data_IF_148541675703
#
_entry.id   IF_148541675703
#
_cell.length_a   1.000
_cell.length_b   1.000
_cell.length_c   1.000
_cell.angle_alpha   90.00
_cell.angle_beta   90.00
_cell.angle_gamma   90.00
#
_symmetry.space_group_name_H-M   'P 1'
#
loop_
_entity.id
_entity.type
_entity.pdbx_description
1 polymer ?
#
# COMPACT_ATOMS: atom_id res chain seq x y z
N UNK A 1 -54.34 -13.53 -32.39
CA UNK A 1 -53.86 -13.17 -31.38
C UNK A 1 -52.03 -13.37 -31.36
N UNK A 2 -51.54 -12.15 -30.59
CA UNK A 2 -49.90 -12.02 -30.72
C UNK A 2 -48.98 -12.74 -29.63
N UNK A 3 -48.28 -13.61 -30.27
CA UNK A 3 -47.34 -14.43 -29.34
C UNK A 3 -46.23 -13.03 -28.89
N UNK A 4 -46.48 -12.92 -27.54
CA UNK A 4 -45.43 -12.16 -27.28
C UNK A 4 -44.71 -12.79 -26.29
N UNK A 5 -43.29 -12.82 -26.66
CA UNK A 5 -42.02 -13.51 -25.78
C UNK A 5 -41.52 -12.32 -24.90
N UNK A 6 -41.66 -13.06 -23.94
CA UNK A 6 -41.30 -12.61 -23.04
C UNK A 6 -40.21 -11.33 -22.39
N UNK A 7 -39.57 -10.42 -22.44
CA UNK A 7 -38.04 -9.84 -22.35
C UNK A 7 -37.38 -10.75 -20.91
N UNK A 8 -36.31 -11.25 -22.01
CA UNK A 8 -35.01 -12.08 -20.51
C UNK A 8 -35.21 -11.26 -19.97
N UNK A 9 -35.58 -11.02 -18.46
CA UNK A 9 -34.74 -10.44 -17.48
C UNK A 9 -34.11 -11.07 -16.88
N UNK A 10 -32.89 -10.63 -16.48
CA UNK A 10 -31.90 -10.31 -15.27
C UNK A 10 -30.91 -11.23 -15.40
N UNK A 11 -29.78 -10.35 -16.43
CA UNK A 11 -28.53 -10.79 -16.32
C UNK A 11 -28.37 -9.51 -15.36
N UNK A 12 -29.27 -9.51 -14.22
CA UNK A 12 -28.29 -8.53 -12.61
C UNK A 12 -27.06 -9.02 -12.46
N UNK A 13 -25.83 -8.17 -13.04
CA UNK A 13 -24.36 -8.24 -13.18
C UNK A 13 -24.61 -8.61 -11.50
N UNK A 14 -23.72 -10.57 -11.73
CA UNK A 14 -22.73 -11.23 -10.43
C UNK A 14 -21.94 -10.25 -10.30
N UNK A 15 -21.94 -9.89 -9.20
CA UNK A 15 -20.93 -8.83 -8.51
C UNK A 15 -19.59 -9.29 -8.25
N UNK A 16 -18.51 -9.75 -8.57
CA UNK A 16 -17.53 -10.15 -8.33
C UNK A 16 -16.56 -9.49 -7.07
N UNK A 17 -17.63 -10.25 -5.63
CA UNK A 17 -16.96 -9.62 -4.42
C UNK A 17 -15.49 -9.76 -3.77
N UNK A 18 -15.04 -10.81 -4.93
CA UNK A 18 -13.63 -11.10 -4.63
C UNK A 18 -12.31 -10.46 -5.35
N UNK A 19 -13.31 -9.83 -6.43
CA UNK A 19 -12.39 -8.51 -7.62
C UNK A 19 -12.76 -7.40 -6.27
N UNK A 20 -13.92 -6.96 -5.63
CA UNK A 20 -14.17 -5.98 -5.30
C UNK A 20 -13.37 -5.81 -4.13
N UNK A 21 -13.33 -7.00 -3.21
CA UNK A 21 -12.51 -7.24 -2.34
C UNK A 21 -10.94 -6.71 -2.18
N UNK A 22 -10.06 -7.24 -2.86
CA UNK A 22 -9.35 -6.90 -4.11
C UNK A 22 -8.95 -5.95 -3.84
N UNK A 23 -9.73 -5.11 -4.54
CA UNK A 23 -9.28 -3.34 -4.74
C UNK A 23 -9.14 -3.00 -3.80
N UNK A 24 -10.35 -3.14 -3.10
CA UNK A 24 -10.65 -2.01 -1.55
C UNK A 24 -9.54 -2.33 -1.02
N UNK A 25 -8.87 -4.02 -0.46
CA UNK A 25 -7.85 -3.80 0.08
C UNK A 25 -6.53 -3.07 -0.65
N UNK A 26 -5.91 -3.24 -2.07
CA UNK A 26 -4.99 -2.45 -3.21
C UNK A 26 -5.02 -0.88 -2.35
N UNK A 27 -6.65 -0.39 -2.42
CA UNK A 27 -6.34 1.08 -2.05
C UNK A 27 -6.55 1.14 -1.01
N UNK A 28 -6.82 0.57 0.92
CA UNK A 28 -6.13 0.79 1.50
C UNK A 28 -4.59 0.80 2.06
N UNK A 29 -4.28 0.00 1.08
CA UNK A 29 -2.76 -0.30 1.41
C UNK A 29 -2.24 0.63 0.33
N UNK A 30 -2.84 1.69 -0.60
CA UNK A 30 -1.76 2.74 -1.56
C UNK A 30 -2.21 4.17 -0.86
N UNK A 31 -3.29 4.26 0.32
CA UNK A 31 -3.50 5.25 0.99
C UNK A 31 -2.43 5.18 2.39
N UNK A 32 -2.19 4.08 2.65
CA UNK A 32 -1.25 4.04 4.00
C UNK A 32 0.10 4.12 3.14
N UNK A 33 0.71 4.00 2.15
CA UNK A 33 1.80 4.28 1.38
C UNK A 33 1.91 5.99 1.22
N UNK A 34 0.97 6.55 0.84
CA UNK A 34 0.86 7.90 0.62
C UNK A 34 0.98 8.63 1.30
N UNK A 35 0.57 8.44 2.71
CA UNK A 35 0.37 8.74 3.89
C UNK A 35 1.37 8.99 4.39
N UNK A 36 2.58 7.55 4.38
CA UNK A 36 3.45 7.42 4.85
C UNK A 36 4.94 8.24 4.51
N UNK A 37 4.88 8.37 3.03
CA UNK A 37 5.47 9.07 2.26
C UNK A 37 5.47 10.69 2.63
N UNK A 38 4.19 10.98 2.23
CA UNK A 38 4.39 12.71 3.01
C UNK A 38 4.77 12.57 4.00
N UNK A 39 4.45 11.92 5.59
CA UNK A 39 5.07 12.04 6.55
C UNK A 39 6.57 11.88 7.01
N UNK A 40 7.20 11.05 6.22
CA UNK A 40 8.37 10.54 6.10
C UNK A 40 9.20 12.16 5.29
N UNK A 41 8.36 12.72 4.16
CA UNK A 41 9.07 13.76 3.44
C UNK A 41 9.14 15.33 4.34
N UNK A 42 7.92 15.27 4.92
CA UNK A 42 7.63 16.44 5.81
C UNK A 42 8.71 16.04 6.80
N UNK A 43 8.80 15.08 7.60
CA UNK A 43 10.08 14.72 8.80
C UNK A 43 11.14 15.16 8.32
N UNK A 44 11.81 15.39 6.73
CA UNK A 44 13.06 15.56 6.15
C UNK A 44 13.39 16.97 6.15
N UNK A 45 12.69 17.93 5.72
CA UNK A 45 12.01 19.21 4.89
C UNK A 45 12.24 19.87 6.88
N UNK A 46 11.39 19.56 7.76
CA UNK A 46 11.72 19.93 9.06
C UNK A 46 12.78 19.73 9.20
N UNK A 47 13.69 18.71 9.26
CA UNK A 47 14.79 18.59 9.61
C UNK A 47 16.27 19.19 8.94
N UNK A 48 15.84 19.92 7.21
CA UNK A 48 16.57 20.57 6.50
C UNK A 48 16.50 22.31 7.29
N UNK A 49 14.92 22.44 7.25
CA UNK A 49 14.53 23.96 7.55
C UNK A 49 15.09 24.44 8.59
N UNK A 50 15.28 23.44 10.11
CA UNK A 50 15.62 23.34 11.40
C UNK A 50 16.72 23.82 11.49
N UNK A 51 17.80 23.16 10.26
CA UNK A 51 19.33 23.35 10.44
C UNK A 51 20.00 22.68 11.27
N UNK A 52 19.39 21.55 11.51
CA UNK A 52 20.00 20.43 12.37
C UNK A 52 20.25 19.40 11.77
N UNK A 53 19.88 18.97 10.60
CA UNK A 53 20.72 18.34 9.69
C UNK A 53 22.01 17.63 9.51
N UNK A 54 22.75 18.82 10.11
CA UNK A 54 24.15 19.12 9.92
C UNK A 54 25.02 19.02 11.12
N UNK A 55 24.22 18.22 12.21
CA UNK A 55 24.50 17.93 13.62
C UNK A 55 24.85 16.41 13.22
N UNK A 56 25.40 15.69 14.42
CA UNK A 56 25.61 14.32 14.73
C UNK A 56 24.21 13.27 14.27
N UNK A 57 23.36 13.73 15.20
CA UNK A 57 22.09 13.10 15.53
C UNK A 57 20.75 13.43 14.70
N UNK A 58 20.87 14.60 13.81
CA UNK A 58 19.83 15.16 12.97
C UNK A 58 20.50 14.02 11.60
N UNK A 59 21.81 14.09 11.35
CA UNK A 59 22.68 13.52 10.27
C UNK A 59 22.21 11.42 10.06
N UNK A 60 22.47 11.16 11.55
CA UNK A 60 21.54 10.04 12.00
C UNK A 60 19.70 10.04 11.05
N UNK A 61 19.37 10.68 11.99
CA UNK A 61 17.91 10.62 11.91
C UNK A 61 17.96 11.37 10.51
N UNK A 62 18.13 11.55 9.82
CA UNK A 62 18.38 11.97 7.83
C UNK A 62 18.17 10.58 7.28
N UNK A 63 19.33 9.86 7.76
CA UNK A 63 20.10 8.57 7.16
C UNK A 63 18.47 7.98 7.49
N UNK A 64 17.88 7.50 8.43
CA UNK A 64 16.77 7.04 8.67
C UNK A 64 15.86 6.64 8.06
N UNK A 65 15.87 8.21 7.78
CA UNK A 65 14.26 9.03 7.29
C UNK A 65 14.79 8.63 5.81
N UNK A 66 15.30 8.44 5.26
CA UNK A 66 16.36 8.15 3.52
C UNK A 66 15.86 6.92 3.17
N UNK A 67 16.52 6.24 4.47
CA UNK A 67 16.06 4.51 4.26
C UNK A 67 14.67 3.91 4.66
N UNK A 68 14.13 4.82 5.12
CA UNK A 68 12.40 4.73 5.54
C UNK A 68 11.93 5.01 4.27
N UNK A 69 12.25 5.65 3.52
CA UNK A 69 11.86 6.68 2.13
C UNK A 69 12.25 5.53 0.64
N UNK A 70 13.31 4.40 1.19
CA UNK A 70 14.00 3.73 0.33
C UNK A 70 12.69 2.21 0.46
N UNK A 71 12.25 2.08 1.82
CA UNK A 71 11.59 0.89 2.05
C UNK A 71 9.99 1.10 1.41
N UNK A 72 9.89 2.28 1.63
CA UNK A 72 8.54 2.85 0.73
C UNK A 72 7.94 2.80 -0.69
N UNK A 73 9.60 3.17 -1.27
CA UNK A 73 9.24 3.13 -2.77
C UNK A 73 9.63 1.69 -3.08
N UNK A 74 9.91 0.50 -2.59
CA UNK A 74 10.23 -1.27 -2.06
C UNK A 74 9.02 -1.34 -2.46
N UNK A 75 8.13 -1.03 -1.29
CA UNK A 75 6.22 -1.32 -1.36
C UNK A 75 5.57 -0.44 -2.28
N UNK A 76 5.54 0.34 -2.48
CA UNK A 76 5.48 1.22 -3.78
C UNK A 76 5.42 -0.01 -4.91
N UNK A 77 6.78 -0.60 -5.41
CA UNK A 77 6.82 -1.86 -6.51
C UNK A 77 6.00 -2.93 -6.46
N UNK A 78 5.75 -3.76 -4.83
CA UNK A 78 5.10 -4.51 -4.74
C UNK A 78 3.85 -4.21 -4.64
N UNK A 79 3.03 -2.79 -5.02
CA UNK A 79 1.73 -2.50 -5.06
C UNK A 79 1.75 -2.94 -6.35
N UNK A 80 2.37 -1.84 -7.23
CA UNK A 80 2.48 -2.15 -8.30
C UNK A 80 2.05 -3.54 -9.75
N UNK A 81 3.10 -4.31 -8.31
CA UNK A 81 2.77 -5.92 -9.23
C UNK A 81 1.49 -6.57 -8.43
N UNK A 82 1.25 -6.07 -7.06
CA UNK A 82 -0.13 -6.84 -6.95
C UNK A 82 -1.56 -5.93 -8.13
N UNK A 83 -1.24 -4.82 -8.22
CA UNK A 83 -2.29 -4.23 -9.18
C UNK A 83 -1.78 -4.39 -10.56
N UNK A 84 -1.15 -5.26 -10.88
CA UNK A 84 -0.79 -5.45 -12.53
C UNK A 84 -0.37 -4.60 -13.68
N UNK A 85 -0.36 -3.11 -13.19
CA UNK A 85 0.35 -1.67 -13.42
C UNK A 85 2.22 -1.98 -13.86
N UNK A 86 2.31 -3.04 -13.62
CA UNK A 86 4.33 -2.55 -13.77
C UNK A 86 4.32 -3.92 -14.89
N UNK A 87 5.36 -4.26 -14.97
CA UNK A 87 5.78 -4.81 -16.35
C UNK A 87 5.08 -6.27 -16.57
N UNK A 88 4.82 -6.55 -14.99
CA UNK A 88 4.36 -8.14 -14.75
C UNK A 88 2.82 -7.74 -14.66
N UNK A 89 1.81 -9.21 -15.18
CA UNK A 89 0.59 -9.15 -14.98
C UNK A 89 0.33 -9.43 -13.43
N UNK A 90 -0.77 -8.29 -12.59
CA UNK A 90 -1.44 -9.05 -11.80
C UNK A 90 -1.32 -10.42 -11.23
N UNK A 91 -0.58 -11.04 -10.02
CA UNK A 91 -0.60 -12.46 -9.59
C UNK A 91 -2.54 -12.73 -9.46
N UNK A 92 -2.70 -13.76 -10.35
CA UNK A 92 -3.67 -14.87 -10.19
C UNK A 92 -3.77 -15.99 -8.65
N UNK A 93 -2.59 -16.44 -8.60
CA UNK A 93 -2.20 -17.00 -7.09
C UNK A 93 -2.41 -16.73 -5.85
N UNK A 94 -3.82 -16.77 -5.01
CA UNK A 94 -4.10 -16.25 -3.66
C UNK A 94 -2.64 -16.50 -2.97
N UNK A 95 -2.03 -17.01 -3.06
CA UNK A 95 -0.64 -17.59 -2.12
C UNK A 95 0.23 -16.47 -2.33
N UNK A 96 0.49 -16.27 -3.60
CA UNK A 96 1.33 -15.35 -4.36
C UNK A 96 1.24 -13.58 -3.56
N UNK A 97 -0.56 -13.19 -3.63
CA UNK A 97 -1.40 -12.01 -3.44
C UNK A 97 -0.70 -11.87 -1.68
N UNK A 98 -1.16 -12.63 -0.71
CA UNK A 98 -0.35 -12.96 0.66
C UNK A 98 0.50 -12.43 0.97
N UNK A 99 1.55 -13.37 0.04
CA UNK A 99 2.97 -13.00 0.43
C UNK A 99 3.50 -11.83 0.36
N UNK A 100 2.46 -11.20 -1.33
CA UNK A 100 3.19 -9.75 -1.46
C UNK A 100 2.64 -8.75 -0.20
N UNK A 101 1.51 -9.30 0.47
CA UNK A 101 1.04 -7.67 0.69
C UNK A 101 1.48 -7.92 2.48
N UNK A 102 2.11 -9.20 2.77
CA UNK A 102 2.85 -9.85 3.95
C UNK A 102 4.03 -9.22 3.56
N UNK A 103 4.93 -9.21 2.88
CA UNK A 103 6.02 -8.23 2.18
C UNK A 103 5.60 -6.78 2.28
N UNK A 104 4.59 -6.37 1.69
CA UNK A 104 4.36 -4.65 2.26
C UNK A 104 4.40 -4.39 3.61
N UNK A 105 3.52 -5.10 4.65
CA UNK A 105 3.50 -5.12 5.82
C UNK A 105 4.60 -4.94 6.87
N UNK A 106 5.51 -5.94 6.63
CA UNK A 106 7.03 -5.88 7.02
C UNK A 106 7.64 -4.86 6.12
N UNK A 107 7.73 -4.36 5.39
CA UNK A 107 8.41 -3.08 4.87
C UNK A 107 7.57 -1.58 5.55
N UNK A 108 6.67 -1.37 5.97
CA UNK A 108 5.59 -0.57 6.52
C UNK A 108 6.30 -1.13 8.19
N UNK A 109 6.26 -1.65 8.66
CA UNK A 109 6.64 -2.10 9.96
C UNK A 109 8.27 -1.34 10.24
N UNK A 110 9.37 -1.95 9.13
CA UNK A 110 10.32 -1.47 9.39
C UNK A 110 10.49 0.00 9.17
N UNK A 111 9.70 0.97 8.27
CA UNK A 111 9.85 1.98 8.26
C UNK A 111 8.95 2.60 9.52
N UNK A 112 8.18 2.31 9.71
CA UNK A 112 7.99 2.89 11.33
C UNK A 112 8.63 2.78 12.26
N UNK A 113 9.37 1.90 12.36
CA UNK A 113 10.97 1.89 13.48
C UNK A 113 11.80 2.59 13.17
N UNK A 114 11.79 3.28 11.57
CA UNK A 114 13.00 3.85 11.04
C UNK A 114 12.43 5.53 11.46
N UNK A 115 11.53 5.81 11.28
CA UNK A 115 10.63 7.06 11.29
C UNK A 115 10.56 7.42 12.99
N UNK A 116 10.48 6.70 13.71
CA UNK A 116 9.98 6.62 15.00
C UNK A 116 8.74 7.01 15.15
N UNK A 117 7.65 6.60 14.33
CA UNK A 117 6.48 6.07 14.27
C UNK A 117 6.06 4.96 15.61
N UNK A 118 5.49 4.84 16.57
CA UNK A 118 5.12 3.49 16.91
C UNK A 118 4.47 3.04 16.37
N UNK A 119 4.28 1.68 17.22
CA UNK A 119 3.40 0.56 16.52
C UNK A 119 1.93 1.19 16.62
N UNK A 120 1.67 2.06 15.89
CA UNK A 120 -0.09 2.18 15.57
C UNK A 120 -0.53 1.31 14.94
N UNK A 121 -0.73 -0.05 15.17
CA UNK A 121 -1.00 -1.07 14.57
C UNK A 121 -1.82 -0.92 13.29
N UNK A 122 -1.06 -1.58 12.22
CA UNK A 122 -1.50 -1.80 11.00
C UNK A 122 -2.62 -3.00 11.24
N UNK A 123 -3.56 -3.00 11.79
CA UNK A 123 -4.74 -4.32 12.03
C UNK A 123 -4.27 -4.94 10.75
N UNK A 124 -3.27 -5.75 10.61
CA UNK A 124 -3.65 -6.81 9.61
C UNK A 124 -5.02 -7.34 8.89
N UNK A 125 -4.86 -6.83 7.71
CA UNK A 125 -6.50 -6.41 7.19
C UNK A 125 -6.88 -8.39 7.41
N UNK A 126 -8.41 -8.64 7.68
CA UNK A 126 -8.67 -9.91 7.47
C UNK A 126 -8.40 -10.84 6.00
N UNK A 127 -8.24 -11.73 6.56
CA UNK A 127 -7.40 -12.56 5.10
C UNK A 127 -9.02 -13.31 4.99
N UNK A 128 -9.61 -12.74 3.83
CA UNK A 128 -10.62 -13.44 3.46
C UNK A 128 -10.27 -14.07 1.61
#
# INVERSE_FOLDING_TARGET
MPDVKPPSTGTEGVVDLHGARRARRLDLYRSRLNERLQATRANLVTLYEGGTLFTPDGTKRGRSLLKALQLLQRAGTRMEELSGTGLLPAPRASERIDALYDEVDGLFARCDRLTGRGTASVARLPRN
#
